data_IF_201545148697
#
_entry.id   IF_201545148697
#
_cell.length_a   1.000
_cell.length_b   1.000
_cell.length_c   1.000
_cell.angle_alpha   90.00
_cell.angle_beta   90.00
_cell.angle_gamma   90.00
#
_symmetry.space_group_name_H-M   'P 1'
#
loop_
_entity.id
_entity.type
_entity.pdbx_description
1 polymer ?
#
# COMPACT_ATOMS: atom_id res chain seq x y z
N UNK A 1 11.05 -8.33 -1.85
CA UNK A 1 10.41 -6.33 -1.52
C UNK A 1 9.09 -6.91 -2.89
N UNK A 2 7.84 -6.46 -2.84
CA UNK A 2 6.84 -6.54 -3.75
C UNK A 2 7.04 -5.91 -4.94
N UNK A 3 7.29 -6.74 -6.09
CA UNK A 3 7.58 -5.86 -7.46
C UNK A 3 6.62 -5.29 -8.13
N UNK A 4 5.51 -4.58 -7.48
CA UNK A 4 4.42 -3.59 -7.81
C UNK A 4 4.87 -2.05 -8.30
N UNK A 5 5.79 -2.09 -7.66
CA UNK A 5 6.49 -0.11 -8.32
C UNK A 5 7.49 -0.81 -10.00
N UNK A 6 7.90 -1.81 -10.06
CA UNK A 6 8.73 -1.85 -11.26
C UNK A 6 7.82 -2.31 -12.43
N UNK A 7 6.62 -2.89 -12.07
CA UNK A 7 5.54 -3.60 -12.87
C UNK A 7 5.07 -1.97 -13.37
N UNK A 8 4.51 -1.39 -12.53
CA UNK A 8 3.87 -0.34 -12.98
C UNK A 8 4.65 0.75 -13.79
N UNK A 9 6.21 1.09 -13.45
CA UNK A 9 6.55 1.55 -14.34
C UNK A 9 7.18 1.29 -15.85
N UNK A 10 7.31 -0.40 -15.92
CA UNK A 10 7.25 -1.48 -16.83
C UNK A 10 6.70 -1.36 -17.86
N UNK A 11 5.50 -1.68 -17.41
CA UNK A 11 4.13 -2.13 -17.96
C UNK A 11 3.17 -0.28 -18.62
N UNK A 12 3.59 0.54 -17.89
CA UNK A 12 2.87 1.46 -17.72
C UNK A 12 1.84 2.01 -17.74
N UNK A 13 1.41 0.86 -16.72
CA UNK A 13 -0.30 0.52 -16.42
C UNK A 13 -0.33 1.55 -14.90
N UNK A 14 -1.64 2.48 -14.37
CA UNK A 14 -1.50 2.97 -13.03
C UNK A 14 -2.13 1.61 -12.28
N UNK A 15 -2.07 1.63 -11.00
CA UNK A 15 -2.56 0.88 -9.88
C UNK A 15 -2.92 1.48 -8.82
N UNK A 16 -3.68 1.09 -8.43
CA UNK A 16 -4.83 1.15 -7.57
C UNK A 16 -4.71 0.66 -6.12
N UNK A 17 -4.48 0.29 -5.08
CA UNK A 17 -4.01 -0.74 -4.41
C UNK A 17 -4.95 0.03 -2.37
N UNK A 18 -5.68 -0.94 -1.93
CA UNK A 18 -5.39 -0.71 -0.53
C UNK A 18 -4.48 -1.60 0.36
N UNK A 19 -3.94 -0.24 1.18
CA UNK A 19 -2.54 -0.66 2.21
C UNK A 19 -2.72 -0.59 3.57
N UNK A 20 -2.07 -1.46 4.16
CA UNK A 20 -1.59 -1.09 5.94
C UNK A 20 -0.43 -0.48 5.79
N UNK A 21 -0.16 0.29 6.50
CA UNK A 21 1.48 0.47 6.83
C UNK A 21 1.71 0.26 8.40
N UNK A 22 2.77 -0.16 8.71
CA UNK A 22 3.19 0.01 10.62
C UNK A 22 3.78 1.07 10.40
N UNK A 23 3.73 1.65 11.70
CA UNK A 23 3.96 3.02 11.93
C UNK A 23 4.64 2.55 13.65
N UNK A 24 5.81 3.23 13.70
CA UNK A 24 5.91 2.90 14.97
C UNK A 24 5.62 4.18 15.81
N UNK A 25 5.25 4.16 17.11
CA UNK A 25 4.63 5.32 18.41
C UNK A 25 6.11 5.90 19.21
N UNK A 26 6.06 6.86 19.81
CA UNK A 26 6.99 6.83 20.42
C UNK A 26 7.27 6.40 21.99
N UNK A 27 5.59 5.60 22.41
CA UNK A 27 5.64 4.70 23.46
C UNK A 27 6.10 3.30 23.36
N UNK A 28 6.96 2.64 21.82
CA UNK A 28 6.92 1.53 21.64
C UNK A 28 6.06 0.62 21.14
N UNK A 29 4.97 1.01 20.86
CA UNK A 29 3.84 0.31 20.65
C UNK A 29 3.90 0.64 19.01
N UNK A 30 3.11 -0.65 18.09
CA UNK A 30 2.94 -0.26 16.80
C UNK A 30 1.28 0.39 16.56
N UNK A 31 1.61 1.47 15.61
CA UNK A 31 0.02 1.76 14.98
C UNK A 31 0.06 0.96 13.25
N UNK A 32 -1.09 0.64 12.76
CA UNK A 32 -1.62 -0.04 11.45
C UNK A 32 -2.52 0.79 11.05
N UNK A 33 -1.85 1.71 9.97
CA UNK A 33 -2.64 2.65 9.21
C UNK A 33 -3.26 2.23 7.87
N UNK A 34 -4.29 2.08 7.59
CA UNK A 34 -5.53 1.95 6.33
C UNK A 34 -5.15 3.24 5.79
N UNK A 35 -4.45 3.01 4.45
CA UNK A 35 -4.46 4.03 3.27
C UNK A 35 -4.82 3.37 2.10
N UNK A 36 -5.49 4.11 1.04
CA UNK A 36 -5.47 3.91 -0.26
C UNK A 36 -4.24 4.45 -1.12
N UNK A 37 -3.68 3.80 -2.02
CA UNK A 37 -3.02 4.71 -2.44
C UNK A 37 -3.29 4.52 -4.41
N UNK A 38 -3.09 5.46 -5.00
CA UNK A 38 -2.93 5.30 -6.57
C UNK A 38 -1.45 5.57 -7.14
N UNK A 39 -0.63 4.57 -7.95
CA UNK A 39 0.45 4.51 -8.43
C UNK A 39 0.57 5.37 -9.72
N UNK A 40 0.77 6.21 -10.78
CA UNK A 40 0.76 6.57 -11.87
C UNK A 40 2.06 6.70 -12.42
N UNK A 41 2.67 5.70 -13.60
CA UNK A 41 3.49 6.02 -14.27
C UNK A 41 3.78 7.03 -14.81
N UNK A 42 4.87 7.79 -14.80
CA UNK A 42 4.95 8.97 -15.50
C UNK A 42 6.23 9.36 -16.61
N UNK A 43 6.25 10.36 -17.23
CA UNK A 43 7.25 10.42 -17.57
C UNK A 43 8.43 12.16 -16.79
N UNK A 44 9.18 12.10 -16.98
CA UNK A 44 9.78 13.91 -16.25
C UNK A 44 10.01 14.06 -17.72
N UNK A 45 10.24 15.48 -17.56
CA UNK A 45 10.55 16.24 -18.88
C UNK A 45 12.12 16.08 -19.39
N UNK A 46 12.87 14.71 -19.02
CA UNK A 46 13.65 14.21 -19.91
C UNK A 46 13.49 12.95 -20.24
N UNK A 47 12.14 12.84 -20.57
CA UNK A 47 11.76 11.44 -20.96
C UNK A 47 12.13 10.15 -19.95
N UNK A 48 13.18 10.21 -19.02
CA UNK A 48 13.30 9.06 -17.64
C UNK A 48 11.75 8.67 -17.22
N UNK A 49 11.35 7.67 -17.05
CA UNK A 49 10.06 7.39 -16.41
C UNK A 49 10.63 7.64 -14.74
N UNK A 50 8.95 8.04 -14.23
CA UNK A 50 9.06 7.96 -13.10
C UNK A 50 7.73 7.27 -12.83
N UNK A 51 7.39 7.53 -10.97
CA UNK A 51 5.98 6.94 -10.33
C UNK A 51 5.64 8.27 -9.75
N UNK A 52 4.61 8.60 -9.96
CA UNK A 52 3.53 9.40 -8.82
C UNK A 52 2.72 9.02 -7.88
N UNK A 53 3.02 8.79 -6.36
CA UNK A 53 2.03 8.15 -5.67
C UNK A 53 1.36 9.03 -5.21
N UNK A 54 -0.27 8.83 -5.04
CA UNK A 54 -0.98 9.96 -4.80
C UNK A 54 -1.96 8.96 -3.09
N UNK A 55 -1.93 9.34 -2.25
CA UNK A 55 -2.32 8.31 -1.11
C UNK A 55 -3.11 9.40 -0.17
N UNK A 56 -4.18 8.18 0.83
CA UNK A 56 -5.40 9.11 1.56
C UNK A 56 -5.25 8.15 2.70
N UNK A 57 -5.18 8.49 3.57
CA UNK A 57 -5.46 7.41 5.23
C UNK A 57 -7.02 7.30 4.75
N UNK A 58 -7.21 5.88 5.07
CA UNK A 58 -8.86 5.72 5.38
C UNK A 58 -9.25 4.86 6.82
N UNK A 59 -10.27 5.66 7.43
CA UNK A 59 -10.88 4.76 8.26
C UNK A 59 -10.89 3.32 7.99
N UNK A 60 -10.39 2.60 9.16
CA UNK A 60 -9.99 1.46 9.04
C UNK A 60 -11.36 0.77 8.77
N UNK A 61 -11.64 0.30 8.12
CA UNK A 61 -12.89 -0.71 7.26
C UNK A 61 -12.46 -1.88 7.74
N UNK A 62 -12.88 -2.44 9.27
CA UNK A 62 -12.52 -3.90 9.13
C UNK A 62 -12.47 -4.82 8.58
N UNK A 63 -11.71 -5.39 7.72
CA UNK A 63 -11.49 -6.32 6.78
C UNK A 63 -11.68 -7.61 7.79
N UNK A 64 -12.80 -8.31 7.99
CA UNK A 64 -12.74 -9.72 9.16
C UNK A 64 -11.92 -10.47 8.28
N UNK A 65 -10.93 -10.61 9.11
CA UNK A 65 -9.81 -11.94 9.38
C UNK A 65 -10.72 -12.90 9.80
N UNK A 66 -10.80 -13.99 8.74
CA UNK A 66 -11.03 -15.10 9.21
C UNK A 66 -10.29 -15.73 10.42
N UNK A 67 -10.28 -15.60 11.07
CA UNK A 67 -9.48 -16.21 12.48
C UNK A 67 -10.16 -17.46 12.41
N UNK A 68 -9.30 -18.35 11.99
CA UNK A 68 -9.57 -19.84 11.63
C UNK A 68 -9.05 -20.09 13.45
N UNK A 69 -9.78 -20.22 14.08
CA UNK A 69 -9.73 -20.58 15.51
C UNK A 69 -9.54 -22.32 15.88
N UNK A 70 -8.63 -22.66 15.60
CA UNK A 70 -8.44 -24.29 16.05
C UNK A 70 -8.92 -24.30 17.42
N UNK A 71 -10.04 -24.53 17.67
CA UNK A 71 -10.71 -25.10 18.81
C UNK A 71 -9.91 -26.44 18.90
N UNK A 72 -8.66 -26.46 19.49
CA UNK A 72 -8.11 -27.40 20.29
C UNK A 72 -9.54 -28.14 21.30
N UNK A 73 -10.06 -29.08 21.23
CA UNK A 73 -10.73 -30.17 21.37
C UNK A 73 -9.81 -30.49 23.20
#
# INVERSE_FOLDING_TARGET
MSNVYKDVVLKFQPRFDHIRACIPRADGEIEWVSYQRLLMPVRTRRERPALVCLSVTTPDVSIPIPVQIALSA
#
